data_IF_901669836276
#
_entry.id   IF_901669836276
#
_cell.length_a   1.000
_cell.length_b   1.000
_cell.length_c   1.000
_cell.angle_alpha   90.00
_cell.angle_beta   90.00
_cell.angle_gamma   90.00
#
_symmetry.space_group_name_H-M   'P 1'
#
loop_
_entity.id
_entity.type
_entity.pdbx_description
1 polymer ?
#
# COMPACT_ATOMS: atom_id res chain seq x y z
N UNK A 1 -20.61 -0.15 -32.19
CA UNK A 1 -21.33 -1.09 -30.66
C UNK A 1 -20.57 -0.43 -29.93
N UNK A 2 -21.03 0.41 -28.96
CA UNK A 2 -20.29 0.64 -28.27
C UNK A 2 -21.13 0.12 -26.72
N UNK A 3 -20.00 -0.12 -25.83
CA UNK A 3 -20.44 -0.47 -24.63
C UNK A 3 -21.22 0.18 -23.86
N UNK A 4 -21.95 0.89 -23.83
CA UNK A 4 -21.92 2.13 -22.87
C UNK A 4 -22.21 1.31 -21.43
N UNK A 5 -21.08 1.52 -20.50
CA UNK A 5 -20.84 0.79 -19.21
C UNK A 5 -21.84 1.60 -18.39
N UNK A 6 -22.65 0.75 -17.71
CA UNK A 6 -23.89 1.49 -16.66
C UNK A 6 -23.25 1.71 -15.66
N UNK A 7 -23.49 2.82 -15.11
CA UNK A 7 -23.14 3.63 -13.49
C UNK A 7 -23.14 2.39 -12.51
N UNK A 8 -24.09 1.83 -12.47
CA UNK A 8 -24.07 0.28 -11.94
C UNK A 8 -22.45 -0.56 -11.81
N UNK A 9 -21.73 -0.61 -13.03
CA UNK A 9 -20.38 -1.80 -13.37
C UNK A 9 -19.45 -0.48 -12.60
N UNK A 10 -19.68 0.84 -12.89
CA UNK A 10 -18.63 1.86 -12.14
C UNK A 10 -18.43 1.19 -10.83
N UNK A 11 -19.33 1.02 -10.26
CA UNK A 11 -19.78 1.48 -8.40
C UNK A 11 -18.72 0.28 -8.11
N UNK A 12 -19.19 -1.26 -8.88
CA UNK A 12 -18.34 -2.57 -8.23
C UNK A 12 -17.28 -2.40 -8.35
N UNK A 13 -16.35 -1.70 -9.69
CA UNK A 13 -14.93 -1.46 -9.56
C UNK A 13 -14.42 -0.51 -9.17
N UNK A 14 -14.94 0.47 -8.31
CA UNK A 14 -14.51 1.38 -7.69
C UNK A 14 -15.38 2.03 -6.63
N UNK A 15 -15.30 1.42 -5.31
CA UNK A 15 -16.10 1.55 -4.18
C UNK A 15 -15.88 2.54 -3.64
N UNK A 16 -15.09 3.56 -4.46
CA UNK A 16 -14.76 5.11 -4.03
C UNK A 16 -16.00 5.97 -4.12
N UNK A 17 -16.87 5.80 -5.13
CA UNK A 17 -17.97 6.66 -5.57
C UNK A 17 -19.15 5.86 -4.82
N UNK A 18 -19.30 5.29 -3.99
CA UNK A 18 -20.28 5.00 -3.49
C UNK A 18 -20.41 5.76 -1.53
N UNK A 19 -19.45 5.31 -1.08
CA UNK A 19 -18.97 5.78 0.39
C UNK A 19 -18.51 7.77 0.22
N UNK A 20 -17.99 7.92 -1.52
CA UNK A 20 -17.57 9.82 -1.58
C UNK A 20 -19.80 10.03 -1.54
N UNK A 21 -20.35 9.50 -2.36
CA UNK A 21 -22.32 9.78 -2.47
C UNK A 21 -22.86 9.59 -1.04
N UNK A 22 -22.38 9.48 0.15
CA UNK A 22 -22.67 8.97 1.47
C UNK A 22 -22.03 10.07 2.26
N UNK A 23 -20.64 10.46 2.15
CA UNK A 23 -20.11 11.11 2.61
C UNK A 23 -20.83 12.65 3.49
N UNK A 24 -20.72 12.93 4.74
CA UNK A 24 -21.22 14.25 5.18
C UNK A 24 -19.78 15.11 5.21
N UNK A 25 -20.31 16.42 4.97
CA UNK A 25 -19.13 17.40 4.83
C UNK A 25 -18.75 17.77 6.51
N UNK A 26 -19.65 17.53 7.77
CA UNK A 26 -19.41 17.11 8.91
C UNK A 26 -18.37 16.39 9.12
N UNK A 27 -18.09 15.72 8.59
CA UNK A 27 -16.87 14.40 9.18
C UNK A 27 -15.72 15.00 8.84
N UNK A 28 -15.67 16.16 7.37
CA UNK A 28 -14.26 16.16 6.87
C UNK A 28 -13.26 16.51 8.18
N UNK A 29 -13.46 18.28 8.73
CA UNK A 29 -12.53 18.02 9.53
C UNK A 29 -12.05 17.18 10.77
N UNK A 30 -12.44 15.94 11.65
CA UNK A 30 -12.39 14.65 11.91
C UNK A 30 -11.43 13.94 10.80
N UNK A 31 -11.83 14.04 9.66
CA UNK A 31 -11.19 13.00 8.49
C UNK A 31 -9.63 13.74 8.19
N UNK A 32 -9.64 14.94 8.15
CA UNK A 32 -8.62 15.30 7.65
C UNK A 32 -7.39 15.18 9.11
N UNK A 33 -7.79 15.83 10.48
CA UNK A 33 -7.20 15.71 11.52
C UNK A 33 -6.31 14.08 11.47
N UNK A 34 -7.64 13.16 11.54
CA UNK A 34 -6.86 11.72 11.80
C UNK A 34 -6.35 11.82 10.23
N UNK A 35 -6.04 11.88 8.95
CA UNK A 35 -5.13 12.13 8.27
C UNK A 35 -4.26 11.98 8.09
N UNK A 36 -4.20 14.24 9.21
CA UNK A 36 -3.07 14.09 9.52
C UNK A 36 -1.67 13.54 10.47
N UNK A 37 -2.35 13.10 11.51
CA UNK A 37 -2.19 11.93 12.74
C UNK A 37 -1.74 10.76 12.15
N UNK A 38 -1.98 10.20 11.17
CA UNK A 38 -1.89 8.58 10.35
C UNK A 38 -0.40 9.28 9.79
N UNK A 39 -0.43 10.36 8.86
CA UNK A 39 0.68 10.66 7.91
C UNK A 39 1.65 10.43 8.80
N UNK A 40 1.67 11.45 10.03
CA UNK A 40 3.09 12.10 10.80
C UNK A 40 3.39 10.45 11.14
N UNK A 41 2.37 9.90 11.87
CA UNK A 41 2.83 8.07 12.30
C UNK A 41 3.56 7.50 11.41
N UNK A 42 2.93 7.33 10.19
CA UNK A 42 3.36 6.39 9.13
C UNK A 42 4.71 6.64 8.63
N UNK A 43 5.26 8.11 8.54
CA UNK A 43 6.62 8.15 7.92
C UNK A 43 8.03 7.86 8.81
N UNK A 44 7.95 7.59 10.07
CA UNK A 44 8.69 7.35 10.96
C UNK A 44 8.47 5.64 11.22
N UNK A 45 7.35 5.19 11.00
CA UNK A 45 6.60 3.54 10.83
C UNK A 45 7.70 3.04 9.63
N UNK A 46 6.99 3.12 8.50
CA UNK A 46 7.31 2.97 7.11
C UNK A 46 9.14 3.19 6.86
N UNK A 47 9.96 4.14 7.57
CA UNK A 47 11.63 4.36 7.46
C UNK A 47 12.24 2.80 8.05
N UNK A 48 11.39 3.12 9.47
CA UNK A 48 11.99 1.68 10.06
C UNK A 48 11.46 0.35 9.59
N UNK A 49 10.93 0.39 9.16
CA UNK A 49 10.14 -0.92 8.47
C UNK A 49 11.02 -1.38 7.40
N UNK A 50 11.22 -0.46 6.56
CA UNK A 50 12.43 -0.24 5.74
C UNK A 50 13.85 -0.87 6.00
N UNK A 51 14.36 -0.12 7.12
CA UNK A 51 15.39 -0.80 7.92
C UNK A 51 15.39 -2.00 8.08
N UNK A 52 14.42 -2.76 8.64
CA UNK A 52 13.59 -4.04 9.28
C UNK A 52 14.28 -5.34 8.00
N UNK A 53 13.69 -4.63 7.17
CA UNK A 53 14.39 -5.43 5.60
C UNK A 53 15.36 -4.92 4.60
N UNK A 54 16.58 -4.62 5.65
CA UNK A 54 17.41 -4.53 4.90
C UNK A 54 17.44 -3.78 3.91
N UNK A 55 16.94 -2.63 3.63
CA UNK A 55 16.38 -1.38 2.58
C UNK A 55 16.79 -0.29 3.37
N UNK A 56 17.43 0.54 2.16
CA UNK A 56 17.32 2.59 2.17
C UNK A 56 15.59 2.53 3.26
N UNK A 57 15.76 3.98 3.84
CA UNK A 57 14.92 4.08 4.74
C UNK A 57 13.13 4.92 3.78
N UNK A 58 14.35 5.32 2.43
CA UNK A 58 13.16 6.27 1.79
C UNK A 58 12.42 4.98 0.79
N UNK A 59 12.62 4.21 0.61
CA UNK A 59 11.70 2.58 -0.41
C UNK A 59 10.70 2.27 1.00
N UNK A 60 10.96 2.88 2.18
CA UNK A 60 9.83 2.53 3.29
C UNK A 60 8.67 3.73 2.74
N UNK A 61 8.90 5.07 2.42
CA UNK A 61 8.34 5.90 2.09
C UNK A 61 7.30 5.24 0.54
N UNK A 62 7.96 4.94 -0.26
CA UNK A 62 7.45 4.50 -1.56
C UNK A 62 6.43 3.60 -1.09
N UNK A 63 6.94 2.75 -0.11
CA UNK A 63 6.07 1.36 -0.53
C UNK A 63 4.86 1.73 0.88
N UNK A 64 4.53 2.75 1.29
CA UNK A 64 3.41 3.50 1.66
C UNK A 64 2.44 4.06 1.15
N UNK A 65 3.09 4.84 0.25
CA UNK A 65 2.30 6.24 -0.72
C UNK A 65 1.63 5.32 -1.63
N UNK A 66 2.12 4.42 -2.30
CA UNK A 66 1.69 4.02 -3.51
C UNK A 66 0.44 3.10 -3.09
N UNK A 67 0.35 2.18 -2.33
CA UNK A 67 -0.46 1.26 -1.67
C UNK A 67 -1.96 2.32 -1.34
N UNK A 68 -1.51 3.44 -0.09
CA UNK A 68 -2.73 4.39 0.32
C UNK A 68 -3.21 5.13 -0.77
N UNK A 69 -2.77 5.42 -1.91
CA UNK A 69 -3.18 5.73 -3.14
C UNK A 69 -4.00 4.56 -3.89
N UNK A 70 -4.20 3.83 -3.76
CA UNK A 70 -4.36 2.69 -4.71
C UNK A 70 -5.59 2.06 -3.86
N UNK A 71 -5.71 1.61 -2.18
CA UNK A 71 -6.22 1.32 -1.53
C UNK A 71 -7.19 2.43 -1.12
N UNK A 72 -7.37 3.73 -1.27
CA UNK A 72 -7.93 4.94 -1.10
C UNK A 72 -9.18 4.80 -2.15
N UNK A 73 -8.87 4.55 -3.77
CA UNK A 73 -9.65 4.12 -4.93
C UNK A 73 -10.29 3.26 -5.05
N UNK A 74 -9.52 1.87 -4.61
CA UNK A 74 -10.43 0.55 -4.64
C UNK A 74 -10.32 -0.37 -3.56
N UNK A 75 -10.23 0.35 -2.24
CA UNK A 75 -10.55 -0.05 -1.05
C UNK A 75 -12.18 -0.51 -0.66
N UNK A 76 -12.34 -1.39 -0.15
CA UNK A 76 -13.77 -1.66 0.78
C UNK A 76 -14.24 -1.24 2.03
N UNK A 77 -13.09 -0.89 2.87
CA UNK A 77 -13.34 -0.38 4.00
C UNK A 77 -12.38 1.14 4.42
N UNK A 78 -13.33 1.81 4.88
CA UNK A 78 -12.41 3.30 5.50
C UNK A 78 -11.80 3.41 6.10
N UNK A 79 -11.68 2.30 7.06
CA UNK A 79 -10.98 1.89 8.00
C UNK A 79 -9.46 1.54 7.96
N UNK A 80 -9.27 0.83 7.03
CA UNK A 80 -8.45 0.16 6.94
C UNK A 80 -7.06 0.60 6.07
N UNK A 81 -6.03 1.01 6.56
CA UNK A 81 -4.64 1.16 6.27
C UNK A 81 -3.57 0.21 5.65
N UNK A 82 -3.22 0.37 4.31
CA UNK A 82 -2.30 -0.64 3.87
C UNK A 82 -1.24 0.10 3.75
N UNK A 83 -0.15 -0.54 4.15
CA UNK A 83 1.23 -0.18 4.09
C UNK A 83 1.94 -1.04 4.48
N UNK A 84 3.45 -0.75 4.74
CA UNK A 84 4.41 -1.96 5.14
C UNK A 84 4.01 -1.99 6.58
N UNK A 85 4.33 -3.44 7.01
CA UNK A 85 4.10 -4.09 8.12
C UNK A 85 5.20 -4.81 8.94
N UNK A 86 5.78 -4.69 9.95
CA UNK A 86 7.07 -4.92 10.43
C UNK A 86 7.23 -6.23 10.37
N UNK A 87 6.20 -7.67 10.85
CA UNK A 87 6.68 -8.96 10.34
C UNK A 87 6.57 -8.85 8.79
N UNK A 88 6.02 -8.19 7.80
CA UNK A 88 6.22 -8.19 6.60
C UNK A 88 8.04 -8.19 5.77
N UNK A 89 8.26 -7.41 6.94
CA UNK A 89 9.50 -6.51 6.24
C UNK A 89 10.57 -7.66 7.40
N UNK A 90 10.19 -7.75 8.54
CA UNK A 90 11.47 -9.35 8.66
C UNK A 90 11.33 -10.39 7.75
N UNK A 91 10.27 -11.04 7.06
CA UNK A 91 9.89 -12.12 6.17
C UNK A 91 10.70 -11.67 4.78
N UNK A 92 10.69 -10.27 4.21
CA UNK A 92 11.63 -9.76 3.04
C UNK A 92 13.02 -9.83 3.34
N UNK A 93 13.18 -9.49 5.03
CA UNK A 93 14.57 -9.62 5.13
C UNK A 93 15.09 -11.26 5.25
N UNK A 94 14.36 -11.95 5.85
CA UNK A 94 14.69 -13.48 5.81
C UNK A 94 15.05 -13.93 4.47
N UNK A 95 13.96 -13.68 3.31
CA UNK A 95 13.79 -14.56 2.02
C UNK A 95 14.79 -14.08 1.47
N UNK A 96 15.92 -12.91 1.18
CA UNK A 96 16.74 -12.24 0.98
C UNK A 96 17.75 -12.72 1.66
N UNK A 97 17.78 -13.28 2.73
CA UNK A 97 19.04 -13.12 3.86
C UNK A 97 20.25 -13.98 3.02
N UNK A 98 21.73 -13.39 2.97
CA UNK A 98 22.49 -14.32 2.16
C UNK A 98 22.96 -13.82 0.71
N UNK A 99 21.98 -13.46 0.14
CA UNK A 99 21.77 -12.61 -1.15
C UNK A 99 22.72 -11.10 -1.21
N UNK A 100 22.67 -10.66 0.16
CA UNK A 100 23.61 -9.00 0.16
C UNK A 100 25.21 -9.12 -0.21
N UNK A 101 25.51 -10.61 -0.12
CA UNK A 101 27.16 -10.25 -0.31
C UNK A 101 26.85 -10.80 -1.80
N UNK A 102 25.87 -10.83 -2.80
CA UNK A 102 26.55 -11.07 -4.00
C UNK A 102 26.39 -10.06 -4.83
N UNK A 103 25.42 -9.14 -4.89
CA UNK A 103 25.33 -7.35 -5.23
C UNK A 103 24.93 -6.84 -3.86
N UNK A 104 25.07 -5.74 -3.33
CA UNK A 104 24.22 -4.83 -2.66
C UNK A 104 23.34 -3.93 -3.39
N UNK A 105 23.76 -3.54 -4.35
CA UNK A 105 23.56 -2.44 -5.49
C UNK A 105 22.00 -2.86 -5.80
N UNK A 106 21.92 -4.41 -6.15
CA UNK A 106 20.76 -4.67 -6.55
C UNK A 106 19.62 -5.43 -5.60
N UNK A 107 20.21 -4.87 -4.18
CA UNK A 107 19.22 -5.41 -3.04
C UNK A 107 17.85 -5.01 -3.17
N UNK A 108 17.50 -3.35 -3.88
CA UNK A 108 16.44 -2.97 -3.54
C UNK A 108 15.54 -3.52 -4.69
N UNK A 109 16.18 -3.84 -5.99
CA UNK A 109 15.64 -4.42 -7.19
C UNK A 109 15.22 -6.05 -6.66
N UNK A 110 16.21 -6.53 -6.45
CA UNK A 110 15.67 -8.28 -5.62
C UNK A 110 14.52 -8.24 -4.41
N UNK A 111 14.02 -6.88 -3.71
CA UNK A 111 12.63 -6.74 -2.61
C UNK A 111 11.89 -6.61 -3.57
N UNK A 112 12.21 -5.78 -4.83
CA UNK A 112 11.16 -4.66 -5.75
C UNK A 112 10.52 -6.47 -6.47
N UNK A 113 11.18 -6.99 -6.67
CA UNK A 113 10.85 -8.67 -7.78
C UNK A 113 9.99 -9.58 -6.70
N UNK A 114 10.56 -9.62 -5.33
CA UNK A 114 9.98 -10.51 -4.79
C UNK A 114 8.28 -9.87 -4.11
N UNK A 115 8.29 -8.82 -4.41
CA UNK A 115 7.13 -8.37 -4.10
C UNK A 115 6.41 -8.12 -4.99
N UNK A 116 6.74 -7.70 -6.04
CA UNK A 116 5.61 -8.09 -7.60
C UNK A 116 5.81 -10.04 -7.69
N UNK A 117 6.16 -10.87 -7.76
CA UNK A 117 5.83 -12.35 -7.64
C UNK A 117 5.12 -12.31 -6.40
N UNK A 118 4.82 -11.95 -5.27
CA UNK A 118 4.37 -11.83 -4.15
C UNK A 118 2.44 -11.33 -4.78
N UNK A 119 2.66 -10.41 -5.41
CA UNK A 119 1.55 -9.62 -5.60
C UNK A 119 0.43 -10.02 -7.07
N UNK A 120 1.45 -10.94 -7.35
CA UNK A 120 0.84 -11.81 -8.67
C UNK A 120 0.13 -13.02 -8.17
N UNK A 121 0.81 -13.90 -7.23
CA UNK A 121 0.29 -14.89 -6.42
C UNK A 121 -1.06 -14.67 -5.99
N UNK A 122 -0.75 -13.53 -5.37
CA UNK A 122 -2.20 -12.85 -4.52
C UNK A 122 -3.04 -12.55 -5.68
N UNK A 123 -3.05 -11.71 -7.09
CA UNK A 123 -3.54 -11.56 -7.97
C UNK A 123 -4.25 -12.97 -8.71
N UNK A 124 -3.56 -14.26 -8.47
CA UNK A 124 -4.18 -15.14 -9.33
C UNK A 124 -5.05 -16.22 -8.09
N UNK A 125 -4.76 -16.18 -6.90
CA UNK A 125 -5.70 -16.49 -5.66
C UNK A 125 -6.85 -15.85 -5.63
N UNK A 126 -6.99 -14.78 -6.14
CA UNK A 126 -7.85 -13.58 -5.47
C UNK A 126 -9.07 -14.47 -6.31
#
# INVERSE_FOLDING_TARGET
MGAKMSTSDLRRFIPALEWSARYRQEDLPADILAGVIVAIMLVPQAMAYALLAGLPPEIGLYASILPLIAYAAFGTSRTLAVGPVAIVSLMVASALQGLESVNEDAYPMMALLLALMSASNKAIMG
#
